data_IF_217881677499
#
_entry.id   IF_217881677499
#
_cell.length_a   1.000
_cell.length_b   1.000
_cell.length_c   1.000
_cell.angle_alpha   90.00
_cell.angle_beta   90.00
_cell.angle_gamma   90.00
#
_symmetry.space_group_name_H-M   'P 1'
#
loop_
_entity.id
_entity.type
_entity.pdbx_description
1 polymer ?
2 non-polymer ?
3 non-polymer ?
#
# COMPACT_ATOMS: atom_id res chain seq x y z
N UNK A 17 12.15 -1.66 18.34
CA UNK A 17 13.53 -1.56 17.89
C UNK A 17 14.07 -2.91 17.48
N UNK A 18 15.37 -3.08 17.68
CA UNK A 18 16.05 -4.31 17.33
C UNK A 18 17.23 -4.00 16.43
N UNK A 19 17.94 -5.02 15.95
CA UNK A 19 17.62 -6.43 16.18
C UNK A 19 18.79 -7.31 15.76
N UNK A 20 18.45 -8.51 15.28
CA UNK A 20 19.42 -9.48 14.79
C UNK A 20 19.12 -9.76 13.31
N UNK A 21 17.82 -9.75 12.99
CA UNK A 21 17.33 -9.80 11.62
C UNK A 21 16.14 -8.84 11.51
N UNK A 22 16.02 -8.11 10.41
CA UNK A 22 14.91 -7.16 10.22
C UNK A 22 14.61 -6.88 8.74
N UNK A 23 13.36 -6.54 8.44
CA UNK A 23 12.97 -6.25 7.06
C UNK A 23 11.62 -5.54 6.92
N UNK A 24 11.44 -4.83 5.81
CA UNK A 24 10.22 -4.03 5.60
C UNK A 24 9.16 -4.64 4.66
N UNK A 25 7.89 -4.49 5.02
CA UNK A 25 6.79 -4.91 4.15
C UNK A 25 5.90 -3.76 3.70
N UNK A 26 6.16 -3.27 2.49
CA UNK A 26 5.47 -2.12 1.92
C UNK A 26 4.80 -2.59 0.67
N UNK A 27 3.80 -1.87 0.21
CA UNK A 27 3.10 -2.29 -1.00
C UNK A 27 2.47 -1.09 -1.66
N UNK A 28 1.96 -1.26 -2.87
CA UNK A 28 1.02 -0.31 -3.42
C UNK A 28 1.43 1.17 -3.34
N UNK A 29 2.25 1.65 -4.27
CA UNK A 29 2.61 3.06 -4.23
C UNK A 29 1.98 3.82 -5.38
N UNK A 30 1.77 3.12 -6.47
CA UNK A 30 1.12 3.70 -7.62
C UNK A 30 1.87 4.91 -8.17
N UNK A 31 3.17 4.83 -8.22
CA UNK A 31 3.96 5.89 -8.82
C UNK A 31 3.46 6.24 -10.22
N UNK A 32 3.34 7.55 -10.46
CA UNK A 32 2.91 8.08 -11.74
C UNK A 32 1.41 8.27 -11.79
N UNK A 33 0.76 8.31 -10.63
CA UNK A 33 -0.69 8.41 -10.63
C UNK A 33 -1.11 9.82 -10.35
N UNK A 34 -1.73 10.38 -11.38
CA UNK A 34 -2.10 11.77 -11.43
C UNK A 34 -3.60 11.93 -11.13
N UNK A 35 -3.97 11.85 -9.85
CA UNK A 35 -5.35 11.91 -9.41
C UNK A 35 -6.06 13.21 -9.74
N UNK A 36 -7.36 13.14 -9.98
CA UNK A 36 -8.11 14.31 -10.45
C UNK A 36 -7.35 15.12 -11.52
N UNK A 37 -6.47 14.44 -12.26
CA UNK A 37 -5.64 15.08 -13.27
C UNK A 37 -4.90 16.28 -12.71
N UNK A 38 -4.62 16.23 -11.42
CA UNK A 38 -3.91 17.29 -10.74
C UNK A 38 -2.41 17.09 -10.76
N UNK A 39 -1.73 17.97 -11.50
CA UNK A 39 -0.29 17.91 -11.52
C UNK A 39 0.21 17.74 -10.10
N UNK A 40 -0.47 18.40 -9.19
CA UNK A 40 0.00 18.43 -7.82
C UNK A 40 -0.32 17.14 -7.10
N UNK A 41 -1.25 16.35 -7.62
CA UNK A 41 -1.54 15.06 -6.98
C UNK A 41 -0.46 14.06 -7.38
N UNK A 42 -0.15 14.04 -8.66
CA UNK A 42 0.99 13.27 -9.13
C UNK A 42 2.17 13.41 -8.17
N UNK A 43 2.47 14.64 -7.78
CA UNK A 43 3.69 14.89 -7.02
C UNK A 43 3.62 14.26 -5.67
N UNK A 44 2.47 14.38 -5.03
CA UNK A 44 2.33 13.91 -3.66
C UNK A 44 2.61 12.42 -3.56
N UNK A 45 2.21 11.67 -4.57
CA UNK A 45 2.50 10.25 -4.59
C UNK A 45 4.00 9.98 -4.57
N UNK A 46 4.75 10.73 -5.36
CA UNK A 46 6.18 10.50 -5.39
C UNK A 46 6.79 10.94 -4.06
N UNK A 47 6.11 11.83 -3.35
CA UNK A 47 6.70 12.38 -2.11
C UNK A 47 6.54 11.37 -0.97
N UNK A 48 5.34 10.81 -0.85
CA UNK A 48 5.07 9.79 0.16
C UNK A 48 6.01 8.64 -0.06
N UNK A 49 6.14 8.24 -1.32
CA UNK A 49 7.21 7.32 -1.71
C UNK A 49 8.58 7.84 -1.23
N UNK A 50 9.11 8.90 -1.85
CA UNK A 50 10.45 9.38 -1.49
C UNK A 50 10.62 9.43 0.02
N UNK A 51 9.53 9.75 0.71
CA UNK A 51 9.45 9.66 2.17
C UNK A 51 9.71 8.25 2.70
N UNK A 52 8.81 7.32 2.37
CA UNK A 52 8.96 5.93 2.80
C UNK A 52 10.37 5.44 2.60
N UNK A 53 10.94 5.73 1.44
CA UNK A 53 12.28 5.29 1.14
C UNK A 53 13.24 5.85 2.18
N UNK A 54 13.03 7.09 2.59
CA UNK A 54 13.93 7.75 3.55
C UNK A 54 13.90 7.06 4.92
N UNK A 55 12.70 6.74 5.41
CA UNK A 55 12.56 5.97 6.64
C UNK A 55 13.36 4.65 6.52
N UNK A 56 12.93 3.81 5.61
CA UNK A 56 13.61 2.56 5.33
C UNK A 56 15.13 2.68 5.18
N UNK A 57 15.65 3.80 4.67
CA UNK A 57 17.11 3.91 4.52
C UNK A 57 17.78 4.17 5.88
N UNK A 58 17.01 4.78 6.78
CA UNK A 58 17.42 4.96 8.18
C UNK A 58 17.46 3.61 8.85
N UNK A 59 16.26 3.09 9.09
CA UNK A 59 15.97 1.77 9.71
C UNK A 59 16.80 0.59 9.22
N UNK A 60 17.50 0.77 8.09
CA UNK A 60 18.35 -0.24 7.46
C UNK A 60 17.95 -1.72 7.56
N UNK A 61 16.67 -2.08 7.32
CA UNK A 61 16.28 -3.49 7.47
C UNK A 61 17.16 -4.35 6.58
N UNK A 62 17.32 -5.63 6.93
CA UNK A 62 18.25 -6.49 6.20
C UNK A 62 17.67 -6.90 4.83
N UNK A 63 16.33 -6.75 4.69
CA UNK A 63 15.60 -7.04 3.43
C UNK A 63 14.24 -6.31 3.31
N UNK A 64 13.84 -6.01 2.08
CA UNK A 64 12.54 -5.37 1.83
C UNK A 64 11.61 -6.22 1.00
N UNK A 65 10.31 -6.18 1.34
CA UNK A 65 9.29 -7.02 0.69
C UNK A 65 8.16 -6.25 0.02
N UNK A 66 8.26 -6.03 -1.28
CA UNK A 66 7.28 -5.17 -1.94
C UNK A 66 6.15 -5.94 -2.60
N UNK A 67 4.98 -5.93 -1.96
CA UNK A 67 3.87 -6.74 -2.42
C UNK A 67 3.17 -6.25 -3.68
N UNK A 68 3.83 -5.36 -4.42
CA UNK A 68 3.38 -5.09 -5.77
C UNK A 68 2.56 -3.86 -5.98
N UNK A 69 2.31 -3.52 -7.25
CA UNK A 69 1.71 -2.24 -7.60
C UNK A 69 2.60 -1.11 -7.12
N UNK A 70 3.90 -1.25 -7.34
CA UNK A 70 4.85 -0.20 -7.06
C UNK A 70 4.46 0.94 -7.94
N UNK A 71 4.27 0.62 -9.23
CA UNK A 71 3.81 1.54 -10.27
C UNK A 71 2.30 1.51 -10.41
N UNK A 72 1.78 2.35 -11.28
CA UNK A 72 0.37 2.39 -11.53
C UNK A 72 0.04 2.14 -12.98
N UNK A 73 1.03 1.80 -13.79
CA UNK A 73 0.81 1.60 -15.23
C UNK A 73 1.99 0.91 -15.95
N UNK A 74 1.69 0.18 -17.00
CA UNK A 74 2.70 -0.52 -17.74
C UNK A 74 3.69 0.40 -18.44
N UNK A 75 3.38 1.69 -18.46
CA UNK A 75 4.21 2.66 -19.16
C UNK A 75 4.26 3.93 -18.37
N UNK A 76 4.90 3.91 -17.19
CA UNK A 76 4.80 5.04 -16.26
C UNK A 76 5.43 6.31 -16.80
N UNK A 77 5.07 7.45 -16.22
CA UNK A 77 5.71 8.71 -16.55
C UNK A 77 7.18 8.57 -16.27
N UNK A 78 8.05 9.13 -17.12
CA UNK A 78 9.48 8.95 -16.96
C UNK A 78 9.93 9.24 -15.52
N UNK A 79 9.41 10.29 -14.91
CA UNK A 79 9.87 10.63 -13.58
C UNK A 79 9.57 9.54 -12.59
N UNK A 80 8.45 8.85 -12.76
CA UNK A 80 8.07 7.83 -11.78
C UNK A 80 9.09 6.73 -11.87
N UNK A 81 9.43 6.42 -13.11
CA UNK A 81 10.42 5.41 -13.39
C UNK A 81 11.75 5.80 -12.82
N UNK A 82 12.16 7.06 -12.97
CA UNK A 82 13.47 7.44 -12.44
C UNK A 82 13.42 7.41 -10.95
N UNK A 83 12.43 8.04 -10.36
CA UNK A 83 12.37 8.01 -8.91
C UNK A 83 12.49 6.58 -8.40
N UNK A 84 11.73 5.66 -8.98
CA UNK A 84 11.82 4.25 -8.55
C UNK A 84 13.17 3.54 -8.78
N UNK A 85 13.95 3.89 -9.81
CA UNK A 85 15.26 3.29 -9.91
C UNK A 85 16.12 3.94 -8.84
N UNK A 86 16.26 5.26 -8.90
CA UNK A 86 17.06 5.96 -7.91
C UNK A 86 16.76 5.40 -6.51
N UNK A 87 15.50 5.29 -6.12
CA UNK A 87 15.16 4.74 -4.82
C UNK A 87 15.84 3.39 -4.58
N UNK A 88 15.46 2.37 -5.35
CA UNK A 88 15.97 1.03 -5.13
C UNK A 88 17.45 0.88 -5.37
N UNK A 89 18.04 1.72 -6.20
CA UNK A 89 19.50 1.73 -6.34
C UNK A 89 20.14 2.06 -4.99
N UNK A 90 19.66 3.16 -4.39
CA UNK A 90 20.01 3.54 -3.03
C UNK A 90 19.81 2.34 -2.11
N UNK A 91 18.61 1.77 -2.09
CA UNK A 91 18.37 0.63 -1.20
C UNK A 91 19.42 -0.46 -1.36
N UNK A 92 19.83 -0.71 -2.60
CA UNK A 92 20.71 -1.85 -2.92
C UNK A 92 22.19 -1.53 -2.70
N UNK A 93 22.60 -0.30 -2.99
CA UNK A 93 23.92 0.13 -2.54
C UNK A 93 24.02 0.02 -1.00
N UNK A 94 22.95 0.35 -0.28
CA UNK A 94 22.96 0.21 1.18
C UNK A 94 22.71 -1.22 1.66
N UNK A 95 23.34 -2.17 0.97
CA UNK A 95 23.15 -3.60 1.24
C UNK A 95 21.83 -4.02 1.90
N UNK A 96 20.73 -3.75 1.18
CA UNK A 96 19.39 -4.19 1.55
C UNK A 96 18.83 -4.94 0.34
N UNK A 97 18.58 -6.23 0.51
CA UNK A 97 18.05 -7.04 -0.58
C UNK A 97 16.55 -6.71 -0.64
N UNK A 98 16.02 -6.57 -1.86
CA UNK A 98 14.59 -6.32 -2.06
C UNK A 98 13.97 -7.42 -2.90
N UNK A 99 12.81 -7.90 -2.44
CA UNK A 99 11.98 -8.80 -3.24
C UNK A 99 10.71 -8.04 -3.55
N UNK A 100 10.20 -8.22 -4.76
CA UNK A 100 8.99 -7.53 -5.17
C UNK A 100 8.18 -8.52 -5.99
N UNK A 101 6.87 -8.54 -5.82
CA UNK A 101 6.01 -9.36 -6.68
C UNK A 101 5.27 -8.44 -7.67
N UNK A 102 4.90 -8.91 -8.85
CA UNK A 102 4.20 -8.03 -9.78
C UNK A 102 2.72 -7.90 -9.49
N UNK A 103 2.25 -6.66 -9.32
CA UNK A 103 0.83 -6.38 -9.16
C UNK A 103 0.12 -6.35 -10.51
N UNK A 104 -1.18 -6.02 -10.52
CA UNK A 104 -1.96 -6.00 -11.77
C UNK A 104 -1.46 -4.98 -12.77
N UNK A 105 -1.05 -3.81 -12.24
CA UNK A 105 -0.62 -2.68 -13.04
C UNK A 105 0.78 -2.84 -13.59
N UNK A 106 1.46 -3.92 -13.25
CA UNK A 106 2.83 -4.07 -13.68
C UNK A 106 2.96 -5.29 -14.56
N UNK A 107 1.81 -5.92 -14.80
CA UNK A 107 1.74 -7.07 -15.66
C UNK A 107 1.51 -6.68 -17.13
N UNK A 108 2.46 -7.04 -18.02
CA UNK A 108 2.36 -6.90 -19.46
C UNK A 108 1.05 -7.47 -19.96
N UNK A 109 0.50 -6.97 -21.05
CA UNK A 109 -0.78 -7.43 -21.57
C UNK A 109 -0.63 -8.09 -22.92
N UNK A 110 0.34 -7.67 -23.70
CA UNK A 110 0.61 -8.25 -25.00
C UNK A 110 1.84 -9.14 -24.85
N UNK A 111 1.90 -10.21 -25.62
CA UNK A 111 3.07 -11.07 -25.57
C UNK A 111 4.31 -10.27 -25.92
N UNK A 112 5.29 -10.26 -25.02
CA UNK A 112 6.60 -9.72 -25.31
C UNK A 112 6.80 -8.34 -24.72
N UNK A 113 5.69 -7.70 -24.40
CA UNK A 113 5.69 -6.46 -23.68
C UNK A 113 6.27 -6.75 -22.31
N UNK A 114 7.04 -5.79 -21.80
CA UNK A 114 7.84 -5.96 -20.58
C UNK A 114 7.29 -5.11 -19.47
N UNK A 115 7.25 -5.66 -18.26
CA UNK A 115 6.81 -4.87 -17.13
C UNK A 115 7.72 -3.66 -16.98
N UNK A 116 7.29 -2.65 -16.23
CA UNK A 116 8.22 -1.57 -15.91
C UNK A 116 9.07 -1.94 -14.70
N UNK A 117 8.84 -3.13 -14.14
CA UNK A 117 9.66 -3.62 -13.03
C UNK A 117 10.98 -4.14 -13.61
N UNK A 118 10.94 -4.51 -14.88
CA UNK A 118 12.11 -5.04 -15.52
C UNK A 118 13.14 -3.93 -15.73
N UNK A 119 12.99 -2.82 -15.02
CA UNK A 119 13.97 -1.73 -15.01
C UNK A 119 14.61 -1.70 -13.65
N UNK A 120 14.07 -2.46 -12.74
CA UNK A 120 14.64 -2.52 -11.42
C UNK A 120 15.35 -3.84 -11.24
N UNK A 121 15.73 -4.49 -12.33
CA UNK A 121 16.26 -5.85 -12.28
C UNK A 121 17.57 -5.91 -11.49
N UNK A 122 18.32 -4.80 -11.52
CA UNK A 122 19.66 -4.75 -10.91
C UNK A 122 19.70 -4.38 -9.43
N UNK A 123 18.54 -4.13 -8.83
CA UNK A 123 18.47 -3.57 -7.49
C UNK A 123 17.45 -4.37 -6.73
N UNK A 124 16.82 -5.28 -7.46
CA UNK A 124 15.58 -5.94 -7.02
C UNK A 124 15.47 -7.32 -7.63
N UNK A 125 14.94 -8.24 -6.84
CA UNK A 125 14.73 -9.58 -7.33
C UNK A 125 13.24 -9.74 -7.38
N UNK A 126 12.75 -10.14 -8.55
CA UNK A 126 11.32 -10.34 -8.79
C UNK A 126 10.91 -11.76 -8.44
N UNK A 127 9.99 -11.90 -7.49
CA UNK A 127 9.57 -13.22 -7.04
C UNK A 127 8.51 -13.87 -7.91
N UNK A 128 8.75 -15.13 -8.26
CA UNK A 128 7.88 -15.88 -9.15
C UNK A 128 8.20 -17.35 -8.89
N UNK A 129 8.27 -17.73 -7.61
CA UNK A 129 8.68 -19.06 -7.18
C UNK A 129 9.21 -19.11 -5.76
N UNK A 130 10.36 -19.76 -5.57
CA UNK A 130 10.93 -19.94 -4.24
C UNK A 130 12.41 -19.51 -4.20
N UNK A 131 12.82 -18.95 -3.07
CA UNK A 131 14.21 -18.61 -2.83
C UNK A 131 14.43 -18.62 -1.33
N UNK A 132 15.71 -18.71 -0.95
CA UNK A 132 16.13 -18.76 0.46
C UNK A 132 17.27 -17.80 0.72
N UNK A 133 17.12 -16.96 1.73
CA UNK A 133 18.10 -15.91 1.96
C UNK A 133 18.88 -16.13 3.26
N UNK A 134 20.19 -16.15 3.13
CA UNK A 134 21.05 -16.51 4.24
C UNK A 134 21.10 -15.39 5.26
N UNK A 135 20.82 -14.17 4.82
CA UNK A 135 20.80 -13.01 5.71
C UNK A 135 22.14 -12.88 6.42
N UNK A 136 22.15 -12.15 7.53
CA UNK A 136 23.21 -12.30 8.53
C UNK A 136 22.60 -12.30 9.92
N UNK A 137 22.56 -13.47 10.56
CA UNK A 137 22.90 -14.75 9.99
C UNK A 137 21.80 -15.74 10.35
N UNK A 138 21.54 -16.72 9.49
CA UNK A 138 20.39 -17.60 9.63
C UNK A 138 19.92 -18.09 8.25
N UNK A 139 18.66 -18.55 8.18
CA UNK A 139 18.08 -19.03 6.93
C UNK A 139 16.55 -18.93 6.92
N UNK A 140 16.02 -18.22 5.92
CA UNK A 140 14.58 -18.11 5.77
C UNK A 140 14.16 -18.24 4.31
N UNK A 141 12.86 -18.52 4.13
CA UNK A 141 12.30 -19.05 2.88
C UNK A 141 11.27 -18.08 2.32
N UNK A 142 11.55 -17.50 1.16
CA UNK A 142 10.54 -16.68 0.52
C UNK A 142 9.91 -17.44 -0.61
N UNK A 143 8.60 -17.37 -0.69
CA UNK A 143 7.99 -17.72 -1.93
C UNK A 143 6.93 -16.67 -2.24
N UNK A 144 6.69 -16.43 -3.53
CA UNK A 144 5.63 -15.53 -3.92
C UNK A 144 5.45 -15.62 -5.41
N UNK A 145 4.31 -15.17 -5.92
CA UNK A 145 4.23 -14.97 -7.35
C UNK A 145 3.42 -13.77 -7.77
N UNK A 146 3.46 -13.53 -9.08
CA UNK A 146 2.89 -12.33 -9.64
C UNK A 146 1.39 -12.26 -9.43
N UNK A 147 0.72 -11.44 -10.22
CA UNK A 147 -0.71 -11.28 -10.05
C UNK A 147 -1.42 -12.12 -11.06
N UNK A 148 -2.15 -13.15 -10.59
CA UNK A 148 -2.95 -13.98 -11.49
C UNK A 148 -4.41 -13.55 -11.42
N UNK A 149 -5.11 -13.60 -12.55
CA UNK A 149 -6.49 -13.14 -12.62
C UNK A 149 -7.45 -14.17 -12.01
N UNK A 150 -8.55 -13.71 -11.41
CA UNK A 150 -9.59 -14.60 -10.93
C UNK A 150 -9.64 -15.92 -11.69
N UNK A 151 -9.65 -15.84 -13.03
CA UNK A 151 -9.73 -16.99 -13.90
C UNK A 151 -8.60 -18.01 -13.66
N UNK A 152 -7.37 -17.53 -13.65
CA UNK A 152 -6.20 -18.38 -13.38
C UNK A 152 -6.11 -18.80 -11.90
N UNK A 153 -7.26 -19.02 -11.27
CA UNK A 153 -7.28 -19.36 -9.84
C UNK A 153 -6.74 -20.76 -9.64
N UNK A 154 -7.20 -21.67 -10.50
CA UNK A 154 -6.75 -23.04 -10.48
C UNK A 154 -5.24 -23.12 -10.67
N UNK A 155 -4.77 -22.51 -11.76
CA UNK A 155 -3.34 -22.39 -12.02
C UNK A 155 -2.59 -22.19 -10.70
N UNK A 156 -3.14 -21.31 -9.87
CA UNK A 156 -2.51 -20.86 -8.63
C UNK A 156 -2.58 -21.88 -7.50
N UNK A 157 -3.73 -22.53 -7.37
CA UNK A 157 -3.87 -23.56 -6.37
C UNK A 157 -2.66 -24.48 -6.39
N UNK A 158 -2.38 -25.03 -7.57
CA UNK A 158 -1.17 -25.82 -7.75
C UNK A 158 0.04 -25.03 -7.25
N UNK A 159 0.20 -23.82 -7.77
CA UNK A 159 1.30 -22.93 -7.41
C UNK A 159 1.55 -22.89 -5.90
N UNK A 160 0.46 -22.94 -5.12
CA UNK A 160 0.60 -22.85 -3.67
C UNK A 160 0.88 -24.19 -3.01
N UNK A 161 0.24 -25.25 -3.50
CA UNK A 161 0.55 -26.57 -2.97
C UNK A 161 2.03 -26.81 -3.19
N UNK A 162 2.46 -26.75 -4.43
CA UNK A 162 3.88 -26.79 -4.72
C UNK A 162 4.66 -25.96 -3.70
N UNK A 163 4.30 -24.70 -3.54
CA UNK A 163 5.03 -23.82 -2.63
C UNK A 163 5.11 -24.39 -1.22
N UNK A 164 3.96 -24.88 -0.77
CA UNK A 164 3.75 -25.45 0.56
C UNK A 164 4.66 -26.64 0.82
N UNK A 165 4.66 -27.59 -0.11
CA UNK A 165 5.55 -28.73 -0.08
C UNK A 165 7.02 -28.35 0.16
N UNK A 166 7.55 -27.41 -0.61
CA UNK A 166 8.95 -27.04 -0.46
C UNK A 166 9.14 -26.16 0.77
N UNK A 167 8.04 -25.80 1.41
CA UNK A 167 8.07 -24.84 2.53
C UNK A 167 7.97 -25.50 3.89
N UNK A 168 7.47 -26.73 3.91
CA UNK A 168 7.27 -27.52 5.12
C UNK A 168 8.52 -27.74 5.96
N UNK A 169 9.56 -28.31 5.35
CA UNK A 169 10.82 -28.55 6.07
C UNK A 169 11.60 -27.28 6.43
N UNK A 170 10.88 -26.14 6.42
CA UNK A 170 11.44 -24.80 6.65
C UNK A 170 10.72 -24.07 7.78
N UNK A 171 11.42 -23.73 8.85
CA UNK A 171 10.79 -23.18 10.06
C UNK A 171 10.13 -21.81 9.88
N UNK A 172 10.86 -20.86 9.30
CA UNK A 172 10.36 -19.51 9.01
C UNK A 172 10.09 -19.34 7.51
N UNK A 173 8.82 -19.19 7.15
CA UNK A 173 8.43 -19.20 5.75
C UNK A 173 7.51 -18.01 5.39
N UNK A 174 7.93 -17.22 4.41
CA UNK A 174 7.21 -16.00 4.01
C UNK A 174 6.56 -16.10 2.64
N UNK A 175 5.36 -15.57 2.52
CA UNK A 175 4.60 -15.68 1.31
C UNK A 175 4.31 -14.29 0.77
N UNK A 176 4.57 -14.05 -0.52
CA UNK A 176 4.29 -12.75 -1.13
C UNK A 176 3.24 -12.88 -2.21
N UNK A 177 2.21 -12.05 -2.13
CA UNK A 177 1.14 -12.12 -3.09
C UNK A 177 0.45 -10.79 -3.30
N UNK A 178 0.01 -10.57 -4.53
CA UNK A 178 -0.75 -9.40 -4.86
C UNK A 178 -2.05 -9.92 -5.38
N UNK A 179 -3.04 -10.11 -4.50
CA UNK A 179 -4.36 -10.55 -4.93
C UNK A 179 -5.46 -10.17 -3.93
N UNK A 180 -6.70 -10.15 -4.41
CA UNK A 180 -7.82 -9.95 -3.53
C UNK A 180 -8.24 -11.25 -2.85
N UNK A 181 -7.93 -11.37 -1.57
CA UNK A 181 -8.38 -12.50 -0.73
C UNK A 181 -9.88 -12.39 -0.37
N UNK A 182 -10.50 -13.46 0.13
CA UNK A 182 -11.96 -13.44 0.33
C UNK A 182 -12.53 -12.94 1.67
N UNK A 183 -11.86 -13.23 2.79
CA UNK A 183 -12.26 -12.56 4.05
C UNK A 183 -11.93 -11.07 4.05
N UNK A 184 -11.12 -10.61 3.09
CA UNK A 184 -10.63 -9.24 3.12
C UNK A 184 -11.16 -8.35 2.01
N UNK A 185 -11.36 -8.89 0.81
CA UNK A 185 -12.02 -8.12 -0.24
C UNK A 185 -13.21 -8.88 -0.84
N UNK A 186 -14.33 -8.88 -0.13
CA UNK A 186 -15.62 -9.50 -0.45
C UNK A 186 -16.00 -9.59 -1.94
N UNK A 187 -15.66 -8.58 -2.74
CA UNK A 187 -15.84 -8.63 -4.19
C UNK A 187 -15.14 -7.42 -4.81
N UNK A 188 -14.25 -7.63 -5.78
CA UNK A 188 -13.93 -8.96 -6.28
C UNK A 188 -12.61 -9.50 -5.72
N UNK A 189 -12.54 -10.81 -5.54
CA UNK A 189 -11.37 -11.46 -4.97
C UNK A 189 -10.99 -12.63 -5.84
N UNK A 190 -9.71 -13.01 -5.75
CA UNK A 190 -9.18 -14.07 -6.59
C UNK A 190 -8.74 -15.29 -5.77
N UNK A 191 -8.60 -15.12 -4.45
CA UNK A 191 -8.25 -16.23 -3.56
C UNK A 191 -9.14 -16.30 -2.32
N UNK A 192 -9.30 -17.49 -1.73
CA UNK A 192 -10.07 -17.67 -0.49
C UNK A 192 -9.14 -17.89 0.69
N UNK A 193 -9.51 -17.38 1.86
CA UNK A 193 -8.65 -17.52 3.02
C UNK A 193 -8.27 -18.97 3.19
N UNK A 194 -9.18 -19.86 2.79
CA UNK A 194 -8.97 -21.30 2.85
C UNK A 194 -8.20 -21.86 1.63
N UNK A 195 -7.85 -20.97 0.69
CA UNK A 195 -7.09 -21.31 -0.50
C UNK A 195 -5.61 -21.39 -0.25
N UNK A 196 -5.14 -20.72 0.81
CA UNK A 196 -3.71 -20.62 1.02
C UNK A 196 -3.19 -21.35 2.26
N UNK A 197 -2.02 -21.99 2.11
CA UNK A 197 -1.22 -22.67 3.13
C UNK A 197 -0.90 -21.83 4.36
N UNK A 198 -0.18 -22.46 5.28
CA UNK A 198 0.19 -21.85 6.56
C UNK A 198 1.66 -21.38 6.59
N UNK A 199 1.86 -20.07 6.68
CA UNK A 199 3.20 -19.49 6.67
C UNK A 199 3.43 -18.60 7.90
N UNK A 200 4.68 -18.47 8.32
CA UNK A 200 5.03 -17.53 9.38
C UNK A 200 4.32 -16.21 9.11
N UNK A 201 4.60 -15.64 7.92
CA UNK A 201 4.22 -14.26 7.51
C UNK A 201 3.66 -14.19 6.08
N UNK A 202 2.49 -13.57 5.95
CA UNK A 202 1.84 -13.40 4.65
C UNK A 202 1.94 -11.96 4.09
N UNK A 203 3.12 -11.56 3.62
CA UNK A 203 3.30 -10.23 3.03
C UNK A 203 2.50 -10.05 1.75
N UNK A 204 1.26 -9.60 1.89
CA UNK A 204 0.41 -9.35 0.73
C UNK A 204 0.36 -7.88 0.33
N UNK A 205 -0.34 -7.63 -0.77
CA UNK A 205 -0.63 -6.28 -1.19
C UNK A 205 -1.88 -6.31 -2.03
N UNK A 206 -2.36 -5.15 -2.45
CA UNK A 206 -3.55 -5.00 -3.31
C UNK A 206 -4.78 -4.59 -2.51
N UNK A 207 -4.61 -4.49 -1.20
CA UNK A 207 -5.63 -3.89 -0.37
C UNK A 207 -5.08 -2.57 0.10
N UNK A 208 -5.74 -1.50 -0.32
CA UNK A 208 -5.30 -0.16 0.03
C UNK A 208 -5.81 0.21 1.42
N UNK A 209 -5.28 -0.49 2.43
CA UNK A 209 -5.62 -0.19 3.80
C UNK A 209 -4.89 -1.11 4.73
N UNK A 210 -4.35 -0.55 5.80
CA UNK A 210 -3.52 -1.31 6.73
C UNK A 210 -4.30 -2.43 7.44
N UNK A 211 -3.88 -3.68 7.21
CA UNK A 211 -4.56 -4.89 7.71
C UNK A 211 -3.65 -5.99 8.30
N UNK A 212 -3.07 -5.73 9.48
CA UNK A 212 -2.29 -6.69 10.23
C UNK A 212 -3.16 -7.46 11.23
N UNK A 213 -3.29 -8.77 11.03
CA UNK A 213 -4.02 -9.65 11.95
C UNK A 213 -3.49 -11.09 11.89
N UNK A 214 -3.23 -11.71 13.03
CA UNK A 214 -2.76 -13.10 13.09
C UNK A 214 -3.64 -14.06 12.27
N UNK A 215 -3.06 -15.18 11.85
CA UNK A 215 -3.75 -16.07 10.92
C UNK A 215 -3.07 -17.45 10.80
N UNK A 216 -3.89 -18.50 10.78
CA UNK A 216 -3.41 -19.87 10.65
C UNK A 216 -1.97 -20.05 11.04
N UNK A 217 -1.73 -20.14 12.34
CA UNK A 217 -0.40 -20.46 12.89
C UNK A 217 0.67 -19.45 12.47
N UNK A 218 0.24 -18.25 12.10
CA UNK A 218 1.16 -17.20 11.69
C UNK A 218 0.45 -15.87 11.48
N UNK A 219 1.18 -14.87 11.01
CA UNK A 219 0.60 -13.54 10.85
C UNK A 219 0.44 -13.07 9.39
N UNK A 220 -0.76 -12.60 9.06
CA UNK A 220 -1.04 -12.05 7.74
C UNK A 220 -0.76 -10.55 7.76
N UNK A 221 -0.22 -10.00 6.66
CA UNK A 221 0.02 -8.55 6.54
C UNK A 221 -0.43 -7.96 5.18
N UNK A 222 -1.10 -6.81 5.24
CA UNK A 222 -1.44 -6.02 4.04
C UNK A 222 -0.85 -4.61 4.08
N UNK A 223 0.43 -4.48 3.78
CA UNK A 223 1.13 -3.20 3.85
C UNK A 223 0.17 -2.01 3.69
N UNK A 224 -0.73 -2.08 2.71
CA UNK A 224 -1.65 -1.00 2.46
C UNK A 224 -1.01 -0.03 1.50
N UNK A 225 -1.80 0.87 0.94
CA UNK A 225 -1.27 1.87 0.01
C UNK A 225 -0.53 2.97 0.75
N UNK A 226 0.35 3.66 0.05
CA UNK A 226 1.16 4.71 0.66
C UNK A 226 0.63 6.13 0.43
N UNK A 227 -0.59 6.23 -0.08
CA UNK A 227 -1.22 7.53 -0.19
C UNK A 227 -2.66 7.33 -0.64
N UNK A 228 -3.52 8.22 -0.17
CA UNK A 228 -4.94 8.13 -0.41
C UNK A 228 -5.30 8.11 -1.91
N UNK A 229 -5.27 6.92 -2.48
CA UNK A 229 -5.54 6.74 -3.90
C UNK A 229 -7.06 6.66 -4.20
N UNK A 230 -7.84 6.89 -3.14
CA UNK A 230 -9.31 6.91 -3.19
C UNK A 230 -9.84 8.02 -2.26
N UNK A 231 -11.13 8.40 -2.30
CA UNK A 231 -12.29 7.63 -2.77
C UNK A 231 -12.55 6.48 -1.80
N UNK A 232 -12.15 6.69 -0.54
CA UNK A 232 -12.41 5.78 0.58
C UNK A 232 -11.40 5.86 1.71
N UNK A 233 -10.12 5.73 1.37
CA UNK A 233 -9.03 5.50 2.35
C UNK A 233 -8.84 6.61 3.37
N UNK A 234 -9.89 7.40 3.54
CA UNK A 234 -9.91 8.51 4.49
C UNK A 234 -9.71 8.09 5.97
N UNK A 235 -10.79 7.66 6.61
CA UNK A 235 -10.82 7.34 8.03
C UNK A 235 -9.75 6.31 8.35
N UNK A 236 -9.59 5.38 7.41
CA UNK A 236 -8.57 4.35 7.46
C UNK A 236 -7.19 4.98 7.59
N UNK A 237 -7.00 6.06 6.83
CA UNK A 237 -5.77 6.82 6.95
C UNK A 237 -5.56 7.32 8.38
N UNK A 238 -6.50 8.14 8.87
CA UNK A 238 -6.34 8.84 10.15
C UNK A 238 -6.35 7.94 11.39
N UNK A 239 -7.22 6.93 11.40
CA UNK A 239 -7.28 6.05 12.56
C UNK A 239 -6.03 5.18 12.64
N UNK A 240 -5.68 4.55 11.52
CA UNK A 240 -4.56 3.59 11.51
C UNK A 240 -3.24 4.19 11.04
N UNK A 241 -3.19 4.57 9.78
CA UNK A 241 -1.99 5.11 9.18
C UNK A 241 -1.71 4.47 7.84
N UNK A 242 -1.19 5.27 6.91
CA UNK A 242 -0.77 4.75 5.62
C UNK A 242 0.73 4.59 5.65
N UNK A 243 1.22 3.61 4.90
CA UNK A 243 2.65 3.45 4.77
C UNK A 243 3.05 2.00 4.80
N UNK A 244 4.24 1.74 5.30
CA UNK A 244 4.70 0.36 5.42
C UNK A 244 4.60 -0.24 6.83
N UNK A 245 4.97 -1.52 6.92
CA UNK A 245 5.09 -2.28 8.18
C UNK A 245 6.52 -2.75 8.32
N UNK A 246 7.11 -2.53 9.49
CA UNK A 246 8.46 -3.01 9.78
C UNK A 246 8.43 -4.27 10.64
N UNK A 247 8.83 -5.39 10.05
CA UNK A 247 8.94 -6.66 10.74
C UNK A 247 10.40 -6.82 11.13
N UNK A 248 10.74 -7.90 11.83
CA UNK A 248 12.15 -8.14 12.23
C UNK A 248 12.56 -9.62 12.17
N UNK A 249 11.71 -10.52 12.65
CA UNK A 249 12.04 -11.95 12.67
C UNK A 249 13.40 -12.23 13.30
N UNK A 250 13.71 -11.54 14.39
CA UNK A 250 14.93 -11.81 15.16
C UNK A 250 14.68 -13.01 16.05
N UNK A 251 13.40 -13.19 16.41
CA UNK A 251 12.98 -14.18 17.38
C UNK A 251 12.11 -15.30 16.84
N UNK A 252 12.17 -16.45 17.52
CA UNK A 252 11.52 -17.67 17.04
C UNK A 252 10.07 -17.47 16.58
N UNK A 253 9.15 -17.34 17.53
CA UNK A 253 7.75 -17.10 17.16
C UNK A 253 7.58 -15.64 16.75
N UNK A 254 6.36 -15.27 16.33
CA UNK A 254 6.02 -13.88 16.00
C UNK A 254 4.54 -13.56 16.24
N UNK A 255 4.29 -12.55 17.07
CA UNK A 255 2.92 -12.12 17.33
C UNK A 255 2.77 -10.68 16.87
N UNK A 256 1.54 -10.18 16.84
CA UNK A 256 1.29 -8.79 16.48
C UNK A 256 2.24 -7.81 17.18
N UNK A 257 3.02 -8.32 18.15
CA UNK A 257 3.84 -7.48 19.03
C UNK A 257 5.30 -7.22 18.61
N UNK A 258 5.74 -7.88 17.52
CA UNK A 258 7.07 -7.65 16.98
C UNK A 258 7.01 -7.04 15.57
N UNK A 259 5.87 -6.42 15.25
CA UNK A 259 5.66 -5.74 13.98
C UNK A 259 5.38 -4.25 14.21
N UNK A 260 6.45 -3.45 14.19
CA UNK A 260 6.35 -2.00 14.34
C UNK A 260 5.90 -1.30 13.05
N UNK A 261 4.61 -1.02 12.94
CA UNK A 261 4.06 -0.41 11.73
C UNK A 261 4.42 1.08 11.62
N UNK A 262 5.22 1.44 10.61
CA UNK A 262 5.56 2.84 10.40
C UNK A 262 4.44 3.59 9.67
N UNK A 263 4.19 4.82 10.12
CA UNK A 263 3.26 5.72 9.47
C UNK A 263 4.04 6.69 8.59
N UNK A 264 3.36 7.24 7.59
CA UNK A 264 3.99 8.18 6.66
C UNK A 264 3.05 9.35 6.33
N UNK A 265 3.44 10.56 6.73
CA UNK A 265 2.59 11.74 6.57
C UNK A 265 2.29 12.05 5.12
N UNK A 266 1.05 12.43 4.81
CA UNK A 266 0.75 12.88 3.45
C UNK A 266 -0.27 14.00 3.38
N UNK A 267 -0.46 14.52 2.17
CA UNK A 267 -1.49 15.51 1.86
C UNK A 267 -2.67 15.32 2.78
N UNK A 268 -3.17 16.41 3.30
CA UNK A 268 -4.25 16.29 4.26
C UNK A 268 -5.55 16.43 3.53
N UNK A 269 -6.44 15.48 3.76
CA UNK A 269 -7.80 15.54 3.29
C UNK A 269 -8.61 15.93 4.49
N UNK A 270 -9.65 16.73 4.25
CA UNK A 270 -10.62 17.05 5.29
C UNK A 270 -12.01 16.68 4.80
N UNK A 271 -12.78 16.03 5.66
CA UNK A 271 -14.16 15.71 5.35
C UNK A 271 -15.08 16.79 5.86
N UNK A 272 -15.92 17.31 4.98
CA UNK A 272 -16.82 18.36 5.36
C UNK A 272 -18.22 17.82 5.29
N UNK A 273 -19.10 18.40 6.10
CA UNK A 273 -20.54 18.21 5.96
C UNK A 273 -21.27 19.51 6.26
N UNK A 274 -21.59 20.25 5.21
CA UNK A 274 -22.02 21.61 5.36
C UNK A 274 -23.50 21.70 5.05
N UNK A 275 -24.28 22.00 6.10
CA UNK A 275 -25.74 21.97 6.07
C UNK A 275 -26.37 23.06 6.94
N UNK A 276 -25.63 23.58 7.92
CA UNK A 276 -26.08 24.71 8.73
C UNK A 276 -24.94 25.71 8.87
N UNK A 277 -25.03 26.68 9.75
CA UNK A 277 -23.88 27.56 9.97
C UNK A 277 -22.85 26.83 10.82
N UNK A 278 -23.34 26.03 11.77
CA UNK A 278 -22.45 25.34 12.71
C UNK A 278 -21.40 24.62 11.89
N UNK A 279 -21.85 23.92 10.86
CA UNK A 279 -21.02 22.99 10.11
C UNK A 279 -20.27 23.67 9.00
N UNK A 280 -20.73 24.85 8.58
CA UNK A 280 -19.94 25.65 7.66
C UNK A 280 -18.77 26.29 8.41
N UNK A 281 -18.99 26.71 9.65
CA UNK A 281 -17.89 27.21 10.46
C UNK A 281 -16.96 26.07 10.83
N UNK A 282 -17.51 24.90 11.16
CA UNK A 282 -16.68 23.74 11.41
C UNK A 282 -15.72 23.50 10.24
N UNK A 283 -16.25 23.42 9.02
CA UNK A 283 -15.44 23.04 7.87
C UNK A 283 -14.30 23.99 7.58
N UNK A 284 -14.42 25.22 8.07
CA UNK A 284 -13.37 26.22 7.89
C UNK A 284 -12.30 26.09 8.96
N UNK A 285 -12.73 25.99 10.21
CA UNK A 285 -11.74 25.80 11.25
C UNK A 285 -10.85 24.59 10.95
N UNK A 286 -11.42 23.56 10.31
CA UNK A 286 -10.65 22.37 9.91
C UNK A 286 -9.64 22.73 8.82
N UNK A 287 -10.00 23.66 7.95
CA UNK A 287 -9.16 24.02 6.81
C UNK A 287 -8.08 25.05 7.21
N UNK A 288 -8.33 25.81 8.28
CA UNK A 288 -7.31 26.66 8.90
C UNK A 288 -6.22 25.77 9.50
N UNK A 289 -6.65 24.98 10.48
CA UNK A 289 -5.82 23.94 11.10
C UNK A 289 -4.94 23.17 10.11
N UNK A 290 -5.34 23.11 8.86
CA UNK A 290 -4.55 22.36 7.88
C UNK A 290 -3.16 22.95 7.65
N UNK A 291 -2.15 22.13 7.92
CA UNK A 291 -0.75 22.48 7.71
C UNK A 291 -0.55 22.90 6.25
N UNK A 292 -1.12 22.13 5.34
CA UNK A 292 -1.03 22.39 3.90
C UNK A 292 -2.40 22.53 3.22
N UNK A 293 -2.44 23.14 2.04
CA UNK A 293 -3.65 23.16 1.25
C UNK A 293 -4.18 21.73 1.25
N UNK A 294 -5.47 21.51 1.52
CA UNK A 294 -5.97 20.13 1.60
C UNK A 294 -6.82 19.75 0.40
N UNK A 295 -7.01 18.44 0.18
CA UNK A 295 -8.08 17.98 -0.70
C UNK A 295 -9.31 17.84 0.19
N UNK A 296 -10.42 18.42 -0.23
CA UNK A 296 -11.60 18.36 0.62
C UNK A 296 -12.73 17.57 -0.02
N UNK A 297 -13.32 16.69 0.76
CA UNK A 297 -14.38 15.86 0.25
C UNK A 297 -15.56 15.77 1.21
N UNK A 298 -16.62 15.12 0.74
CA UNK A 298 -17.82 14.95 1.51
C UNK A 298 -18.99 15.59 0.80
N UNK A 299 -19.84 16.27 1.58
CA UNK A 299 -21.04 16.93 1.06
C UNK A 299 -21.09 18.40 1.49
N UNK A 300 -21.71 19.22 0.66
CA UNK A 300 -21.92 20.62 0.90
C UNK A 300 -23.31 20.95 0.35
N UNK A 301 -24.24 21.40 1.19
CA UNK A 301 -25.59 21.78 0.72
C UNK A 301 -25.50 22.88 -0.37
N UNK A 302 -26.34 22.79 -1.41
CA UNK A 302 -26.18 23.67 -2.55
C UNK A 302 -26.16 25.13 -2.12
N UNK A 303 -26.96 25.39 -1.09
CA UNK A 303 -27.22 26.73 -0.58
C UNK A 303 -25.97 27.40 -0.02
N UNK A 304 -24.99 26.59 0.39
CA UNK A 304 -23.75 27.04 1.01
C UNK A 304 -22.63 26.93 0.03
N UNK A 305 -22.91 26.41 -1.16
CA UNK A 305 -21.83 26.18 -2.08
C UNK A 305 -21.06 27.47 -2.27
N UNK A 306 -21.73 28.55 -2.73
CA UNK A 306 -20.96 29.74 -3.09
C UNK A 306 -20.40 30.46 -1.88
N UNK A 307 -20.92 30.23 -0.69
CA UNK A 307 -20.25 30.81 0.47
C UNK A 307 -18.94 30.12 0.68
N UNK A 308 -18.96 28.82 0.52
CA UNK A 308 -17.74 28.02 0.64
C UNK A 308 -16.78 28.19 -0.55
N UNK A 309 -17.29 28.45 -1.75
CA UNK A 309 -16.45 28.87 -2.85
C UNK A 309 -15.51 29.93 -2.35
N UNK A 310 -15.87 30.53 -1.23
CA UNK A 310 -15.06 31.62 -0.71
C UNK A 310 -13.63 31.22 -0.36
N UNK A 311 -13.40 29.96 -0.01
CA UNK A 311 -12.04 29.52 0.34
C UNK A 311 -11.27 28.82 -0.79
N UNK A 312 -11.61 29.10 -2.04
CA UNK A 312 -10.89 28.52 -3.18
C UNK A 312 -9.35 28.47 -3.01
N UNK A 313 -8.78 29.47 -2.35
CA UNK A 313 -7.32 29.59 -2.29
C UNK A 313 -6.69 28.85 -1.12
N UNK A 314 -7.50 28.42 -0.17
CA UNK A 314 -6.98 27.71 0.98
C UNK A 314 -7.11 26.19 0.79
N UNK A 315 -7.39 25.76 -0.42
CA UNK A 315 -7.95 24.43 -0.66
C UNK A 315 -7.32 23.90 -1.95
N UNK A 316 -6.88 22.64 -1.95
CA UNK A 316 -6.27 22.11 -3.17
C UNK A 316 -7.35 21.81 -4.17
N UNK A 317 -8.39 21.12 -3.74
CA UNK A 317 -9.49 20.82 -4.63
C UNK A 317 -10.75 20.50 -3.84
N UNK A 318 -11.90 20.72 -4.46
CA UNK A 318 -13.17 20.44 -3.81
C UNK A 318 -13.85 19.26 -4.43
N UNK A 319 -13.65 18.10 -3.85
CA UNK A 319 -14.25 16.91 -4.41
C UNK A 319 -15.38 16.45 -3.49
N UNK A 320 -15.89 17.40 -2.72
CA UNK A 320 -17.14 17.20 -2.01
C UNK A 320 -18.30 17.23 -3.00
N UNK A 321 -19.44 16.72 -2.55
CA UNK A 321 -20.64 16.59 -3.35
C UNK A 321 -21.60 17.75 -3.07
N UNK A 322 -22.25 18.29 -4.10
CA UNK A 322 -23.20 19.36 -3.87
C UNK A 322 -24.59 18.75 -3.72
N UNK A 323 -25.20 19.00 -2.57
CA UNK A 323 -26.47 18.39 -2.18
C UNK A 323 -27.62 19.37 -2.37
N UNK A 324 -28.48 19.12 -3.36
CA UNK A 324 -29.60 20.02 -3.66
C UNK A 324 -30.82 19.65 -2.87
N UNK A 325 -30.73 18.57 -2.13
CA UNK A 325 -31.87 18.11 -1.38
C UNK A 325 -31.95 18.83 -0.05
N UNK A 326 -33.15 18.87 0.53
CA UNK A 326 -33.37 19.46 1.86
C UNK A 326 -33.75 18.34 2.78
N UNK A 327 -33.07 18.25 3.92
CA UNK A 327 -33.31 17.15 4.82
C UNK A 327 -33.85 17.60 6.15
N UNK A 328 -34.82 16.83 6.68
CA UNK A 328 -35.39 17.09 8.01
C UNK A 328 -34.81 16.23 9.13
N UNK A 329 -34.25 15.09 8.74
CA UNK A 329 -33.82 14.08 9.70
C UNK A 329 -32.83 14.61 10.72
N UNK A 330 -33.36 14.89 11.92
CA UNK A 330 -32.60 15.43 13.04
C UNK A 330 -31.83 14.36 13.84
N UNK A 331 -31.23 14.74 14.98
CA UNK A 331 -30.54 13.69 15.72
C UNK A 331 -31.29 13.30 16.99
N UNK A 332 -31.12 12.06 17.45
CA UNK A 332 -31.75 11.62 18.69
C UNK A 332 -30.74 11.65 19.84
#
# INVERSE_FOLDING_TARGET
MGSSHHHHHHSSGLVPRGSHMMFVHIADNHLGYRQYNLDDREKDIYDSFKLCIKKILEIKPDVVLHSGDLFNDLRPPVKALRIAMQAFKKLHENNIKVYIVAGNHEMPRRLGEESPLALLKDYVKILDGKDVINVNGEEIFICGTYYHKKSKREEMLDKLKNFESEAKNYKKKILMLHQGINPYIPLDYELEHFDLPKFSYYALGHIHKRILERFNDGILAYSGSTEIIYRNEYEDYKKEGKGFYLVDFSGNDLDISDIEKIDIECREFVEVNIKDKKSFNEAVNKIERCKNKPVVFGKIKREFKPWFDTLKDKILINKAIIVDDEFIDMPDN
#
